data_IF_313859371963
#
_entry.id   IF_313859371963
#
_cell.length_a   1.000
_cell.length_b   1.000
_cell.length_c   1.000
_cell.angle_alpha   90.00
_cell.angle_beta   90.00
_cell.angle_gamma   90.00
#
_symmetry.space_group_name_H-M   'P 1'
#
loop_
_entity.id
_entity.type
_entity.pdbx_description
1 polymer ?
#
# COMPACT_ATOMS: atom_id res chain seq x y z
N UNK A 1 -6.63 12.28 16.50
CA UNK A 1 -6.10 11.09 15.21
C UNK A 1 -6.86 11.88 13.87
N UNK A 2 -6.43 12.75 12.95
CA UNK A 2 -7.00 12.96 11.99
C UNK A 2 -7.40 12.35 11.08
N UNK A 3 -8.31 11.67 11.06
CA UNK A 3 -8.39 11.03 9.53
C UNK A 3 -8.37 12.11 8.19
N UNK A 4 -7.04 11.45 7.43
CA UNK A 4 -7.01 12.35 6.26
C UNK A 4 -7.82 11.62 5.55
N UNK A 5 -8.75 12.99 4.62
CA UNK A 5 -9.71 12.56 3.88
C UNK A 5 -9.06 11.52 2.51
N UNK A 6 -9.05 10.57 2.77
CA UNK A 6 -8.49 9.45 1.67
C UNK A 6 -9.13 10.21 0.21
N UNK A 7 -8.69 10.87 -0.52
CA UNK A 7 -8.56 11.24 -1.43
C UNK A 7 -9.64 10.25 -2.80
N UNK A 8 -9.83 8.93 -2.48
CA UNK A 8 -10.03 7.85 -3.21
C UNK A 8 -11.61 7.45 -2.98
N UNK A 9 -11.76 8.57 -1.65
CA UNK A 9 -13.24 8.42 -0.88
C UNK A 9 -14.73 9.05 -2.40
N UNK A 10 -13.62 10.41 -2.84
CA UNK A 10 -14.31 11.10 -3.66
C UNK A 10 -14.63 10.27 -5.01
N UNK A 11 -13.59 9.46 -5.47
CA UNK A 11 -13.60 8.62 -6.93
C UNK A 11 -14.67 7.46 -6.35
N UNK A 12 -15.12 6.82 -4.95
CA UNK A 12 -16.00 6.11 -5.11
C UNK A 12 -17.53 6.61 -4.75
N UNK A 13 -17.25 7.87 -4.50
CA UNK A 13 -18.73 8.83 -4.33
C UNK A 13 -19.33 8.99 -6.01
N UNK A 14 -18.21 9.27 -6.57
CA UNK A 14 -18.76 9.42 -7.90
C UNK A 14 -19.07 8.74 -8.56
N UNK A 15 -19.02 7.54 -8.62
CA UNK A 15 -19.03 6.11 -8.84
C UNK A 15 -20.45 5.05 -8.10
N UNK A 16 -21.16 5.95 -7.51
CA UNK A 16 -22.12 5.68 -6.27
C UNK A 16 -21.67 4.73 -5.52
N UNK A 17 -20.14 4.22 -5.36
CA UNK A 17 -19.96 3.36 -4.33
C UNK A 17 -19.53 3.38 -3.01
N UNK A 18 -21.12 3.36 -1.63
CA UNK A 18 -20.87 3.73 -0.28
C UNK A 18 -19.98 3.35 0.33
N UNK A 19 -18.78 4.09 0.72
CA UNK A 19 -17.79 4.42 1.46
C UNK A 19 -18.30 4.48 2.81
N UNK A 20 -17.50 4.01 4.07
CA UNK A 20 -17.96 3.90 5.41
C UNK A 20 -16.51 4.43 6.13
N UNK A 21 -16.99 5.60 6.53
CA UNK A 21 -15.91 6.42 7.64
C UNK A 21 -16.27 5.56 9.25
N UNK A 22 -15.16 4.40 9.88
CA UNK A 22 -15.31 4.10 11.01
C UNK A 22 -14.11 4.91 12.10
N UNK A 23 -14.40 4.65 13.63
CA UNK A 23 -13.13 4.94 14.07
C UNK A 23 -12.77 3.60 14.54
N UNK A 24 -13.67 2.31 14.54
CA UNK A 24 -13.28 0.68 14.89
C UNK A 24 -13.29 0.50 13.15
N UNK A 25 -12.68 -0.63 12.63
CA UNK A 25 -12.70 -1.00 11.35
C UNK A 25 -13.23 -2.46 11.29
N UNK A 26 -13.21 -2.92 12.49
CA UNK A 26 -13.98 -4.26 12.50
C UNK A 26 -15.26 -4.50 12.76
N UNK A 27 -15.87 -3.42 13.55
CA UNK A 27 -17.22 -2.85 13.60
C UNK A 27 -18.36 -2.72 12.24
N UNK A 28 -17.55 -2.41 10.81
CA UNK A 28 -18.24 -2.51 10.16
C UNK A 28 -17.59 -3.04 8.94
N UNK A 29 -17.13 -4.34 9.28
CA UNK A 29 -16.59 -4.88 8.13
C UNK A 29 -18.02 -6.46 8.09
N UNK A 30 -18.71 -6.28 6.91
CA UNK A 30 -19.84 -7.46 6.76
C UNK A 30 -19.70 -8.17 6.13
N UNK A 31 -20.41 -8.85 5.61
CA UNK A 31 -20.01 -10.25 4.15
C UNK A 31 -20.41 -9.78 2.77
N UNK A 32 -20.84 -8.71 2.93
CA UNK A 32 -21.43 -7.59 1.10
C UNK A 32 -19.81 -6.35 1.29
N UNK A 33 -18.87 -6.16 2.45
CA UNK A 33 -18.13 -5.44 1.72
C UNK A 33 -16.81 -5.70 1.09
N UNK A 34 -15.97 -4.79 0.73
CA UNK A 34 -14.89 -4.83 0.45
C UNK A 34 -14.05 -4.03 1.12
N UNK A 35 -12.72 -4.38 1.43
CA UNK A 35 -12.04 -3.33 2.00
C UNK A 35 -10.47 -3.01 1.10
N UNK A 36 -9.91 -2.15 1.61
CA UNK A 36 -9.05 -1.20 0.86
C UNK A 36 -8.00 -1.48 2.67
N UNK A 37 -6.96 -1.34 2.60
CA UNK A 37 -6.10 -0.86 3.63
C UNK A 37 -4.43 -0.27 2.95
N UNK A 38 -4.31 0.57 3.50
CA UNK A 38 -3.46 1.16 3.82
C UNK A 38 -2.27 0.35 5.10
N UNK A 39 -1.11 0.08 4.62
CA UNK A 39 -0.28 -1.17 5.18
C UNK A 39 1.10 -0.19 4.84
N UNK A 40 2.08 -0.08 5.83
CA UNK A 40 1.94 0.12 6.82
C UNK A 40 1.21 1.89 6.95
N UNK A 41 0.45 2.13 7.66
CA UNK A 41 0.61 3.29 8.00
C UNK A 41 0.76 4.41 7.76
N UNK A 42 0.13 4.87 6.47
CA UNK A 42 0.86 6.42 6.46
C UNK A 42 0.80 7.42 7.59
N UNK A 43 2.35 7.57 7.59
CA UNK A 43 2.94 8.69 8.75
C UNK A 43 3.54 8.16 9.60
N UNK A 44 2.99 6.48 10.29
CA UNK A 44 3.81 6.17 11.48
C UNK A 44 5.21 4.94 11.03
N UNK A 45 4.05 4.68 9.89
CA UNK A 45 5.04 3.21 8.97
C UNK A 45 5.05 1.89 9.82
N UNK A 46 3.98 2.41 10.98
CA UNK A 46 3.57 0.89 11.83
C UNK A 46 2.71 0.48 11.09
N UNK A 47 2.69 -0.87 11.70
CA UNK A 47 1.15 -2.05 11.35
C UNK A 47 0.51 -1.58 12.78
N UNK A 48 -0.78 -1.26 12.21
CA UNK A 48 -2.06 -1.33 13.85
C UNK A 48 -2.03 -2.41 14.33
N UNK A 49 -1.96 -2.29 15.61
CA UNK A 49 -2.53 -3.53 16.53
C UNK A 49 -3.43 -4.42 15.84
N UNK A 50 -4.36 -3.62 15.61
CA UNK A 50 -5.71 -4.59 15.26
C UNK A 50 -5.42 -5.37 13.55
N UNK A 51 -4.56 -5.50 13.06
CA UNK A 51 -4.43 -5.66 11.64
C UNK A 51 -4.70 -7.48 11.63
N UNK A 52 -3.87 -8.26 12.62
CA UNK A 52 -4.47 -9.55 12.96
C UNK A 52 -5.93 -9.86 12.67
N UNK A 53 -6.64 -9.06 13.78
CA UNK A 53 -8.19 -8.95 13.90
C UNK A 53 -8.86 -9.20 12.92
N UNK A 54 -8.20 -7.70 12.16
CA UNK A 54 -9.23 -7.26 10.93
C UNK A 54 -8.75 -8.74 9.70
N UNK A 55 -7.45 -9.21 9.46
CA UNK A 55 -7.68 -10.43 8.43
C UNK A 55 -8.18 -11.31 9.16
N UNK A 56 -8.34 -12.06 10.23
CA UNK A 56 -9.24 -12.46 10.62
C UNK A 56 -10.86 -13.02 10.51
N UNK A 57 -11.34 -11.83 11.03
CA UNK A 57 -12.16 -11.56 10.51
C UNK A 57 -12.94 -11.37 8.81
N UNK A 58 -11.72 -11.11 8.24
CA UNK A 58 -11.87 -10.98 6.25
C UNK A 58 -11.62 -12.35 6.19
N UNK A 59 -10.77 -13.03 6.45
CA UNK A 59 -10.67 -14.73 5.99
C UNK A 59 -11.95 -15.46 6.51
N UNK A 60 -12.59 -15.31 7.80
CA UNK A 60 -13.85 -15.73 7.88
C UNK A 60 -15.33 -15.24 7.30
N UNK A 61 -15.06 -14.24 7.05
CA UNK A 61 -16.29 -13.88 5.99
C UNK A 61 -16.22 -13.53 4.79
N UNK A 62 -15.22 -14.05 4.14
CA UNK A 62 -14.96 -14.31 2.69
C UNK A 62 -14.68 -12.61 2.12
N UNK A 63 -14.60 -11.79 2.64
CA UNK A 63 -14.20 -9.96 3.07
C UNK A 63 -12.86 -10.12 1.59
N UNK A 64 -13.09 -9.29 0.54
CA UNK A 64 -11.89 -9.48 -0.16
C UNK A 64 -10.92 -8.01 0.09
N UNK A 65 -10.11 -8.18 0.47
CA UNK A 65 -8.77 -7.13 1.06
C UNK A 65 -7.84 -6.64 -0.92
N UNK A 66 -7.66 -5.50 -0.50
CA UNK A 66 -6.66 -4.63 -1.72
C UNK A 66 -5.72 -4.26 -0.34
N UNK A 67 -4.38 -4.49 -0.75
CA UNK A 67 -3.23 -3.95 0.21
C UNK A 67 -2.80 -3.04 -0.67
N UNK A 68 -2.84 -1.58 0.03
CA UNK A 68 -2.06 -0.50 -0.57
C UNK A 68 -0.56 -0.26 0.19
N UNK A 69 0.30 -0.85 -0.48
CA UNK A 69 1.91 -0.94 0.32
C UNK A 69 2.88 -0.07 -0.40
N UNK A 70 2.26 1.37 -0.52
CA UNK A 70 2.76 2.36 -1.10
C UNK A 70 4.61 2.37 -0.14
N UNK A 71 3.86 2.30 0.71
CA UNK A 71 5.46 2.18 1.73
C UNK A 71 6.14 1.51 2.72
N UNK A 72 5.70 0.21 2.15
CA UNK A 72 6.02 -1.09 2.81
C UNK A 72 7.58 -1.04 2.52
N UNK A 73 8.26 -0.79 1.18
CA UNK A 73 9.81 -0.74 0.83
C UNK A 73 10.67 0.61 1.52
N UNK A 74 9.70 1.19 2.24
CA UNK A 74 10.37 2.24 3.26
C UNK A 74 11.19 1.77 4.76
N UNK A 75 10.59 0.26 4.55
CA UNK A 75 10.38 0.02 6.47
C UNK A 75 11.45 -1.26 6.21
N UNK A 76 12.05 -1.21 7.81
CA UNK A 76 13.18 -2.29 7.60
C UNK A 76 12.80 -3.66 7.70
N UNK A 77 11.51 -4.16 8.42
CA UNK A 77 10.78 -5.21 8.66
C UNK A 77 9.54 -5.40 8.23
N UNK A 78 8.64 -5.01 7.21
CA UNK A 78 7.44 -5.28 6.93
C UNK A 78 7.24 -6.83 7.06
N UNK A 79 6.12 -6.29 8.38
CA UNK A 79 5.77 -7.51 9.01
C UNK A 79 4.28 -8.44 8.72
N UNK A 80 4.13 -7.87 7.17
CA UNK A 80 2.64 -8.26 6.64
C UNK A 80 2.26 -9.82 6.26
N UNK A 81 1.43 -10.39 6.75
CA UNK A 81 1.54 -11.47 5.86
C UNK A 81 0.95 -11.88 4.76
N UNK A 82 1.38 -11.84 3.72
CA UNK A 82 0.86 -11.54 2.56
C UNK A 82 -0.06 -12.86 2.04
N UNK A 83 0.18 -13.82 2.79
CA UNK A 83 -0.74 -15.12 2.31
C UNK A 83 -1.97 -15.28 2.40
N UNK A 84 -2.54 -14.52 3.59
CA UNK A 84 -3.62 -14.49 3.85
C UNK A 84 -4.67 -14.73 2.97
N UNK A 85 -5.81 -15.17 2.98
CA UNK A 85 -6.70 -15.61 1.84
C UNK A 85 -7.56 -14.86 1.56
N UNK A 86 -7.96 -13.47 2.21
CA UNK A 86 -8.63 -12.89 2.07
C UNK A 86 -8.19 -11.55 1.08
N UNK A 87 -6.63 -11.52 1.34
CA UNK A 87 -5.85 -10.72 0.42
C UNK A 87 -5.89 -10.90 -1.29
N UNK A 88 -6.55 -10.02 -2.31
CA UNK A 88 -6.76 -10.68 -3.10
C UNK A 88 -6.08 -9.84 -4.19
N UNK A 89 -5.52 -8.46 -3.58
CA UNK A 89 -4.82 -7.66 -4.49
C UNK A 89 -3.91 -6.57 -3.93
N UNK A 90 -2.44 -6.86 -4.09
CA UNK A 90 -1.52 -5.83 -3.56
C UNK A 90 -1.07 -4.74 -4.84
N UNK A 91 -0.93 -3.39 -4.03
CA UNK A 91 -0.34 -2.52 -5.01
C UNK A 91 0.41 -1.41 -4.50
N UNK A 92 1.82 -1.74 -5.04
CA UNK A 92 3.04 -1.34 -4.19
C UNK A 92 3.79 -0.33 -5.31
N UNK A 93 4.17 0.98 -4.30
CA UNK A 93 4.26 1.94 -5.44
C UNK A 93 5.62 2.13 -5.34
N UNK A 94 6.66 2.13 -6.46
CA UNK A 94 8.07 2.64 -6.59
C UNK A 94 8.18 4.00 -6.71
N UNK A 95 7.28 5.04 -6.77
CA UNK A 95 7.17 6.55 -6.83
C UNK A 95 8.04 6.77 -5.43
N UNK A 96 7.76 5.95 -4.37
CA UNK A 96 8.18 6.34 -3.11
C UNK A 96 9.45 6.03 -2.89
N UNK A 97 9.93 5.11 -3.38
CA UNK A 97 11.18 4.26 -2.91
C UNK A 97 12.42 5.03 -3.81
N UNK A 98 11.85 5.58 -5.26
CA UNK A 98 13.04 5.61 -6.45
C UNK A 98 12.60 7.53 -6.06
N UNK A 99 11.89 7.92 -5.36
CA UNK A 99 11.22 9.68 -5.41
C UNK A 99 10.80 10.49 -6.71
N UNK A 100 10.68 9.66 -7.47
CA UNK A 100 9.83 10.00 -8.46
C UNK A 100 8.47 10.75 -8.19
N UNK A 101 8.73 12.07 -8.09
CA UNK A 101 7.50 12.93 -8.09
C UNK A 101 6.60 13.17 -9.11
N UNK A 102 5.56 13.24 -9.48
CA UNK A 102 4.72 13.77 -10.37
C UNK A 102 4.51 11.68 -11.85
N UNK A 103 5.06 11.06 -11.15
CA UNK A 103 4.90 9.93 -12.17
C UNK A 103 4.35 8.69 -11.05
N UNK A 104 3.39 8.34 -11.34
CA UNK A 104 2.85 7.16 -10.82
C UNK A 104 3.30 5.45 -11.55
N UNK A 105 4.36 5.01 -10.79
CA UNK A 105 4.88 4.23 -10.77
C UNK A 105 5.02 3.03 -9.94
N UNK A 106 4.65 1.68 -10.00
CA UNK A 106 4.36 0.45 -8.93
C UNK A 106 4.02 -0.99 -9.58
N UNK A 107 3.71 -1.57 -8.68
CA UNK A 107 3.27 -3.16 -9.52
C UNK A 107 2.22 -3.12 -8.91
N UNK A 108 1.13 -4.17 -9.67
CA UNK A 108 -0.31 -4.65 -8.86
C UNK A 108 -0.22 -6.12 -8.92
N UNK A 109 -0.03 -7.10 -7.85
CA UNK A 109 -0.16 -8.61 -7.64
C UNK A 109 -1.77 -8.23 -7.84
N UNK A 110 -1.80 -9.86 -7.99
CA UNK A 110 -3.34 -10.42 -7.91
C UNK A 110 -2.65 -11.79 -7.63
N UNK A 111 -4.48 -12.23 -6.75
CA UNK A 111 -4.14 -13.90 -6.12
C UNK A 111 -5.49 -14.44 -7.51
N UNK A 112 -5.90 -13.68 -8.31
CA UNK A 112 -7.01 -13.94 -9.29
C UNK A 112 -6.44 -13.85 -10.51
N UNK A 113 -7.01 -14.80 -11.22
CA UNK A 113 -6.51 -15.04 -12.61
C UNK A 113 -7.45 -14.05 -13.63
N UNK A 114 -8.46 -13.49 -12.54
CA UNK A 114 -9.25 -12.00 -13.95
C UNK A 114 -8.39 -11.39 -14.10
N UNK A 115 -8.18 -11.04 -15.42
CA UNK A 115 -7.65 -9.31 -15.81
C UNK A 115 -8.70 -8.86 -16.43
N UNK A 116 -9.15 -7.75 -15.87
CA UNK A 116 -9.82 -6.44 -15.91
C UNK A 116 -9.20 -5.72 -17.06
N UNK A 117 -10.17 -4.67 -17.79
CA UNK A 117 -10.06 -4.15 -18.83
C UNK A 117 -9.37 -3.16 -18.32
N UNK A 118 -9.02 -2.26 -17.41
CA UNK A 118 -8.13 -1.41 -16.46
C UNK A 118 -6.66 -1.99 -16.29
N UNK A 119 -6.71 -3.41 -16.29
CA UNK A 119 -5.41 -3.82 -16.15
C UNK A 119 -4.43 -3.36 -17.92
N UNK A 120 -5.54 -4.02 -18.40
CA UNK A 120 -4.59 -3.49 -19.85
C UNK A 120 -4.37 -2.27 -20.27
N UNK A 121 -5.61 -1.56 -20.24
CA UNK A 121 -5.29 0.12 -20.17
C UNK A 121 -3.86 0.56 -19.07
N UNK A 122 -3.51 -0.05 -18.26
CA UNK A 122 -2.38 0.66 -17.56
C UNK A 122 -1.33 -0.34 -17.84
N UNK A 123 -0.86 -1.18 -18.19
CA UNK A 123 0.03 -2.01 -19.15
C UNK A 123 0.61 -1.28 -20.25
N UNK A 124 -0.40 -0.34 -21.15
CA UNK A 124 -0.27 0.51 -22.33
C UNK A 124 1.12 1.40 -22.16
N UNK A 125 1.07 1.86 -20.92
CA UNK A 125 1.74 3.04 -20.77
C UNK A 125 3.54 2.66 -20.88
N UNK A 126 4.03 2.09 -22.17
CA UNK A 126 5.14 1.52 -22.06
C UNK A 126 6.28 2.32 -21.69
N UNK A 127 6.70 3.65 -21.71
CA UNK A 127 7.82 4.66 -21.42
C UNK A 127 7.69 4.53 -20.08
N UNK A 128 6.48 4.35 -18.92
CA UNK A 128 6.90 4.10 -17.88
C UNK A 128 7.31 2.92 -17.57
N UNK A 129 6.89 1.88 -18.26
CA UNK A 129 7.21 0.52 -18.07
C UNK A 129 8.67 0.48 -18.37
N UNK A 130 9.16 0.68 -19.42
CA UNK A 130 10.52 0.33 -19.38
C UNK A 130 11.14 1.29 -18.62
N UNK A 131 11.21 2.84 -18.26
CA UNK A 131 11.91 2.76 -16.58
C UNK A 131 11.47 1.96 -15.26
N UNK A 132 10.50 1.27 -14.95
CA UNK A 132 10.38 0.49 -14.24
C UNK A 132 11.43 -0.50 -14.60
N UNK A 133 11.28 -1.15 -15.79
CA UNK A 133 12.32 -2.08 -16.19
C UNK A 133 13.44 -1.70 -15.74
N UNK A 134 14.12 -0.97 -16.18
CA UNK A 134 15.50 -0.06 -16.18
C UNK A 134 15.71 -0.14 -14.45
N UNK A 135 14.95 0.27 -13.94
CA UNK A 135 15.14 0.80 -12.29
C UNK A 135 15.17 -0.63 -11.71
N UNK A 136 14.53 -1.66 -12.00
CA UNK A 136 14.58 -2.65 -11.24
C UNK A 136 15.87 -4.20 -11.66
N UNK A 137 16.30 -3.68 -12.72
CA UNK A 137 17.17 -4.53 -13.65
C UNK A 137 18.41 -3.60 -12.75
N UNK A 138 19.14 -2.55 -12.68
CA UNK A 138 20.43 -1.80 -12.23
C UNK A 138 19.77 -1.30 -10.76
N UNK A 139 19.11 -1.55 -9.87
CA UNK A 139 19.10 -1.06 -8.78
C UNK A 139 17.73 -1.81 -8.02
N UNK A 140 18.20 -2.10 -6.30
CA UNK A 140 17.17 -2.93 -5.62
C UNK A 140 16.03 -1.68 -5.57
N UNK A 141 14.95 -2.23 -5.37
CA UNK A 141 13.75 -1.30 -5.08
C UNK A 141 13.85 -0.67 -3.62
N UNK A 142 14.87 -1.03 -2.88
CA UNK A 142 15.31 -0.50 -1.58
C UNK A 142 16.83 0.47 -2.16
N UNK A 143 17.13 0.71 -3.00
CA UNK A 143 18.79 1.41 -3.34
C UNK A 143 18.61 2.68 -2.50
N UNK A 144 17.39 3.83 -2.77
CA UNK A 144 17.66 4.97 -2.08
C UNK A 144 17.59 4.90 -0.30
N UNK A 145 16.65 4.18 0.46
CA UNK A 145 16.50 3.81 1.13
C UNK A 145 17.92 3.42 1.94
N UNK A 146 18.56 2.40 1.32
CA UNK A 146 19.60 1.71 1.94
C UNK A 146 20.63 2.62 1.98
N UNK A 147 20.99 3.21 0.71
CA UNK A 147 21.82 4.54 0.60
C UNK A 147 22.08 5.58 1.61
N UNK A 148 20.96 5.91 2.02
CA UNK A 148 20.83 7.13 2.69
C UNK A 148 20.19 6.51 4.31
N UNK A 149 20.12 5.33 4.45
CA UNK A 149 19.96 4.79 5.80
C UNK A 149 20.76 5.33 6.98
N UNK A 150 22.36 5.35 6.54
CA UNK A 150 23.05 5.98 7.87
C UNK A 150 23.24 7.46 7.78
N UNK A 151 23.08 7.97 6.61
CA UNK A 151 22.66 9.76 7.03
C UNK A 151 21.27 9.84 7.74
N UNK A 152 20.34 9.13 7.57
CA UNK A 152 19.21 9.06 8.05
C UNK A 152 18.84 9.34 9.49
N UNK A 153 19.56 7.91 10.21
CA UNK A 153 19.70 8.00 11.68
C UNK A 153 20.41 8.54 12.40
N UNK A 154 21.95 9.20 11.16
CA UNK A 154 22.52 10.59 12.01
C UNK A 154 21.85 11.44 12.07
N UNK A 155 20.59 12.11 11.31
CA UNK A 155 19.96 13.27 11.68
C UNK A 155 18.87 13.08 12.30
N UNK A 156 18.46 11.76 12.45
CA UNK A 156 17.31 11.77 13.63
C UNK A 156 17.89 11.63 15.31
N UNK A 157 19.28 11.54 15.09
CA UNK A 157 19.91 11.20 16.85
C UNK A 157 19.95 12.85 16.98
N UNK A 158 20.26 13.80 15.79
CA UNK A 158 21.13 14.93 16.16
C UNK A 158 19.66 15.95 16.18
N UNK A 159 18.00 15.66 15.58
CA UNK A 159 17.44 16.06 15.74
C UNK A 159 16.23 15.55 16.90
N UNK A 160 16.79 14.84 17.65
CA UNK A 160 16.08 13.69 18.73
C UNK A 160 14.46 13.43 17.79
N UNK A 161 14.99 12.76 16.76
CA UNK A 161 13.88 12.57 16.00
C UNK A 161 13.70 10.53 16.14
N UNK A 162 12.57 10.10 16.33
CA UNK A 162 12.66 8.51 16.21
C UNK A 162 12.64 7.68 14.46
N UNK A 163 13.57 7.33 14.26
CA UNK A 163 13.84 6.67 12.58
C UNK A 163 12.36 5.55 12.28
N UNK A 164 12.05 5.65 11.84
CA UNK A 164 11.31 4.93 11.33
C UNK A 164 11.36 4.22 10.49
#
# INVERSE_FOLDING_TARGET
>A
MHQEEYWQTQWFDSMNIKTTKTKKIVDAIDENSALILDLPLRGTMELPTWTDEVFDLCDKLQVPVLLDTAYLLLQDNPLVDFDRKCITHICCALSKTFSFNGMSLGFKFKKTNLVSKYDLYYAQNRPNVQIILDLIENFSCRYIFDKYAPLRSKWCKILNLQAT
#
